data_IF_987819292001
#
_entry.id   IF_987819292001
#
_cell.length_a   1.000
_cell.length_b   1.000
_cell.length_c   1.000
_cell.angle_alpha   90.00
_cell.angle_beta   90.00
_cell.angle_gamma   90.00
#
_symmetry.space_group_name_H-M   'P 1'
#
loop_
_entity.id
_entity.type
_entity.pdbx_description
1 polymer ?
#
# COMPACT_ATOMS: atom_id res chain seq x y z
N UNK A 1 -12.30 -9.12 -23.48
CA UNK A 1 -13.38 -7.65 -22.41
C UNK A 1 -12.70 -7.83 -20.77
N UNK A 2 -12.82 -7.52 -20.39
CA UNK A 2 -12.19 -6.95 -18.53
C UNK A 2 -12.75 -8.15 -17.81
N UNK A 3 -13.76 -8.73 -17.95
CA UNK A 3 -13.60 -10.15 -17.32
C UNK A 3 -13.01 -11.32 -17.77
N UNK A 4 -12.72 -11.39 -19.12
CA UNK A 4 -11.53 -12.62 -19.73
C UNK A 4 -10.29 -11.88 -18.84
N UNK A 5 -9.80 -10.88 -18.60
CA UNK A 5 -8.64 -10.54 -18.02
C UNK A 5 -8.60 -10.99 -16.62
N UNK A 6 -9.69 -10.41 -15.87
CA UNK A 6 -9.61 -11.36 -14.26
C UNK A 6 -9.84 -12.45 -13.81
N UNK A 7 -9.86 -13.38 -15.12
CA UNK A 7 -10.35 -14.85 -14.98
C UNK A 7 -8.41 -15.77 -15.55
N UNK A 8 -7.71 -14.80 -16.44
CA UNK A 8 -6.61 -15.00 -16.18
C UNK A 8 -5.74 -14.61 -14.82
N UNK A 9 -6.12 -14.14 -14.27
CA UNK A 9 -5.53 -13.37 -13.46
C UNK A 9 -5.34 -14.24 -12.31
N UNK A 10 -6.65 -14.65 -12.01
CA UNK A 10 -6.94 -16.06 -10.74
C UNK A 10 -6.29 -17.20 -10.78
N UNK A 11 -6.42 -17.81 -12.41
CA UNK A 11 -5.38 -18.77 -13.02
C UNK A 11 -3.90 -18.68 -12.59
N UNK A 12 -3.34 -17.68 -12.59
CA UNK A 12 -2.35 -17.51 -12.78
C UNK A 12 -1.34 -17.11 -11.40
N UNK A 13 -2.40 -17.15 -10.38
CA UNK A 13 -2.06 -17.02 -8.82
C UNK A 13 -1.08 -17.88 -8.41
N UNK A 14 -0.27 -18.85 -9.24
CA UNK A 14 0.07 -20.16 -8.38
C UNK A 14 1.56 -20.36 -9.11
N UNK A 15 2.36 -19.47 -10.27
CA UNK A 15 3.29 -19.29 -10.72
C UNK A 15 4.26 -18.72 -10.80
N UNK A 16 5.47 -18.41 -10.06
CA UNK A 16 6.15 -17.38 -9.71
C UNK A 16 6.10 -16.06 -10.29
N UNK A 17 6.87 -16.60 -11.79
CA UNK A 17 6.89 -15.44 -13.30
C UNK A 17 5.65 -15.00 -13.62
N UNK A 18 3.74 -15.91 -12.89
CA UNK A 18 3.09 -15.55 -13.94
C UNK A 18 2.82 -14.63 -12.48
N UNK A 19 3.32 -14.81 -11.25
CA UNK A 19 2.28 -13.99 -9.96
C UNK A 19 2.68 -12.48 -10.04
N UNK A 20 4.02 -11.94 -10.81
CA UNK A 20 4.77 -10.84 -10.79
C UNK A 20 3.82 -10.28 -12.16
N UNK A 21 3.75 -10.62 -13.21
CA UNK A 21 2.69 -10.34 -14.19
C UNK A 21 0.85 -10.06 -14.30
N UNK A 22 0.71 -10.73 -13.15
CA UNK A 22 -0.59 -10.65 -12.52
C UNK A 22 -0.96 -9.86 -11.64
N UNK A 23 0.20 -9.44 -10.57
CA UNK A 23 0.10 -8.35 -9.52
C UNK A 23 0.28 -6.96 -10.99
N UNK A 24 1.15 -6.92 -11.81
CA UNK A 24 1.08 -5.77 -12.64
C UNK A 24 -0.05 -5.51 -13.23
N UNK A 25 -0.89 -6.54 -13.83
CA UNK A 25 -1.78 -6.65 -14.55
C UNK A 25 -3.28 -6.43 -13.74
N UNK A 26 -3.31 -6.55 -12.05
CA UNK A 26 -4.34 -6.50 -11.54
C UNK A 26 -4.09 -4.89 -10.75
N UNK A 27 -2.70 -4.43 -10.89
CA UNK A 27 -2.38 -2.92 -10.51
C UNK A 27 -3.13 -2.19 -11.43
N UNK A 28 -2.55 -2.14 -12.77
CA UNK A 28 -3.36 -1.50 -14.43
C UNK A 28 -4.63 -1.35 -14.60
N UNK A 29 -5.62 -2.66 -14.63
CA UNK A 29 -6.83 -2.71 -13.86
C UNK A 29 -7.58 -1.69 -12.93
N UNK A 30 -6.64 -1.96 -11.86
CA UNK A 30 -7.44 -0.61 -10.73
C UNK A 30 -7.00 1.05 -11.04
N UNK A 31 -6.07 1.24 -11.99
CA UNK A 31 -5.92 2.10 -12.48
C UNK A 31 -6.88 2.31 -13.32
N UNK A 32 -7.07 1.75 -14.12
CA UNK A 32 -8.58 1.84 -15.14
C UNK A 32 -9.83 2.07 -14.40
N UNK A 33 -9.88 1.60 -13.45
CA UNK A 33 -11.10 1.82 -12.76
C UNK A 33 -11.35 2.63 -12.31
N UNK A 34 -10.36 3.87 -11.64
CA UNK A 34 -10.24 4.85 -10.97
C UNK A 34 -10.13 4.09 -9.50
N UNK A 35 -9.57 3.22 -9.60
CA UNK A 35 -9.42 2.73 -7.51
C UNK A 35 -9.00 3.81 -6.79
N UNK A 36 -9.72 4.17 -5.56
CA UNK A 36 -8.49 5.26 -4.98
C UNK A 36 -7.51 4.31 -4.07
N UNK A 37 -6.38 4.97 -3.47
CA UNK A 37 -5.86 4.12 -2.16
C UNK A 37 -6.60 3.60 -1.50
N UNK A 38 -7.66 4.25 -0.62
CA UNK A 38 -8.25 3.49 0.10
C UNK A 38 -8.96 2.64 -0.12
N UNK A 39 -9.87 2.68 -1.60
CA UNK A 39 -10.49 1.65 -1.89
C UNK A 39 -9.18 0.32 -2.14
N UNK A 40 -8.21 0.38 -2.64
CA UNK A 40 -7.59 -0.90 -3.13
C UNK A 40 -7.06 -1.32 -1.58
N UNK A 41 -6.77 -0.21 -0.56
CA UNK A 41 -6.52 -1.08 0.65
C UNK A 41 -7.45 -1.64 1.69
N UNK A 42 -8.42 -1.51 0.86
CA UNK A 42 -9.76 -2.08 1.62
C UNK A 42 -9.84 -3.65 0.94
N UNK A 43 -9.64 -3.53 -0.30
CA UNK A 43 -9.79 -4.76 -1.18
C UNK A 43 -8.69 -5.28 -0.86
N UNK A 44 -7.32 -5.07 -0.55
CA UNK A 44 -6.31 -6.35 0.02
C UNK A 44 -7.00 -6.44 1.57
N UNK A 45 -7.92 -5.90 2.44
CA UNK A 45 -7.69 -6.65 3.87
C UNK A 45 -7.18 -5.84 4.47
N UNK A 46 -6.29 -5.05 4.12
CA UNK A 46 -5.51 -4.43 5.25
C UNK A 46 -5.43 -3.61 6.27
N UNK A 47 -6.72 -3.10 6.45
CA UNK A 47 -7.22 -2.10 7.37
C UNK A 47 -8.13 -3.37 8.00
N UNK A 48 -8.09 -4.96 8.32
CA UNK A 48 -8.30 -5.89 9.45
C UNK A 48 -6.75 -6.46 9.80
N UNK A 49 -5.60 -5.84 9.49
CA UNK A 49 -4.58 -6.01 9.65
C UNK A 49 -4.45 -5.96 10.89
N UNK A 50 -5.01 -4.33 11.75
CA UNK A 50 -4.16 -3.86 13.03
C UNK A 50 -2.92 -3.66 13.03
N UNK A 51 -2.07 -4.05 14.06
CA UNK A 51 -0.93 -3.94 14.42
C UNK A 51 0.04 -4.89 13.55
N UNK A 52 -0.48 -5.64 12.83
CA UNK A 52 0.30 -6.67 12.10
C UNK A 52 0.74 -6.18 10.78
N UNK A 53 0.05 -5.10 10.50
CA UNK A 53 -0.20 -4.60 8.44
C UNK A 53 1.24 -4.78 8.10
N UNK A 54 2.42 -4.16 8.71
CA UNK A 54 3.80 -4.15 8.47
C UNK A 54 4.26 -5.32 7.82
N UNK A 55 3.59 -6.67 8.90
CA UNK A 55 4.31 -8.19 8.32
C UNK A 55 3.20 -8.63 7.02
N UNK A 56 2.27 -7.72 6.58
CA UNK A 56 1.73 -8.09 5.77
C UNK A 56 2.02 -8.41 4.31
N UNK A 57 2.18 -9.44 3.91
CA UNK A 57 2.73 -9.54 2.11
C UNK A 57 1.83 -8.10 1.60
N UNK A 58 0.55 -8.12 1.44
CA UNK A 58 -0.25 -7.08 0.57
C UNK A 58 -0.30 -5.87 0.43
N UNK A 59 0.61 -5.56 1.77
CA UNK A 59 1.19 -4.12 1.78
C UNK A 59 2.13 -3.55 0.96
N UNK A 60 2.87 -4.72 -0.01
CA UNK A 60 3.70 -4.39 -0.70
C UNK A 60 3.24 -4.06 -1.88
N UNK A 61 2.29 -4.91 -2.36
CA UNK A 61 1.32 -4.28 -3.55
C UNK A 61 0.30 -3.27 -3.19
N UNK A 62 -0.09 -3.31 -2.40
CA UNK A 62 -0.52 -1.88 -2.41
C UNK A 62 0.17 -0.21 -1.97
N UNK A 63 1.77 -0.36 -2.03
CA UNK A 63 2.55 0.32 -1.82
C UNK A 63 2.85 0.95 -2.99
N UNK A 64 2.91 -0.22 -4.16
CA UNK A 64 3.40 -0.60 -5.31
C UNK A 64 2.17 0.34 -5.98
N UNK A 65 0.89 -0.39 -5.83
CA UNK A 65 -0.11 0.85 -6.50
C UNK A 65 -0.41 2.41 -6.41
N UNK A 66 -0.47 2.72 -5.14
CA UNK A 66 -0.17 3.97 -4.88
C UNK A 66 1.20 4.71 -5.19
N UNK A 67 2.04 4.26 -5.43
CA UNK A 67 3.14 4.73 -6.02
C UNK A 67 2.98 4.87 -7.73
N UNK A 68 2.19 3.82 -8.43
CA UNK A 68 1.38 3.95 -9.82
C UNK A 68 0.80 5.21 -9.72
N UNK A 69 -0.50 5.04 -9.06
CA UNK A 69 -1.63 5.83 -9.10
C UNK A 69 -0.99 7.21 -9.37
N UNK A 70 -0.34 7.95 -8.27
CA UNK A 70 0.44 9.62 -8.58
C UNK A 70 1.76 9.08 -7.52
N UNK A 71 2.66 8.95 -8.69
CA UNK A 71 4.07 9.23 -8.09
C UNK A 71 4.77 10.25 -7.04
N UNK A 72 3.98 11.00 -7.72
CA UNK A 72 4.19 12.52 -6.77
C UNK A 72 3.74 13.08 -6.00
N UNK A 73 2.52 12.27 -5.30
CA UNK A 73 1.65 12.53 -4.05
C UNK A 73 1.72 11.20 -3.05
N UNK A 74 2.06 10.34 -3.78
CA UNK A 74 1.99 8.59 -3.26
C UNK A 74 2.53 8.35 -1.17
N UNK A 75 3.42 9.43 -0.95
CA UNK A 75 3.79 9.28 0.58
C UNK A 75 2.27 9.70 1.27
N UNK A 76 2.05 10.88 0.77
CA UNK A 76 1.26 12.02 1.73
C UNK A 76 -0.56 10.69 1.34
N UNK A 77 -0.35 10.02 0.05
CA UNK A 77 -1.82 9.23 0.13
C UNK A 77 -2.09 8.36 0.90
N UNK A 78 -0.60 7.38 0.70
CA UNK A 78 -0.14 6.73 2.27
C UNK A 78 -0.68 6.64 3.51
N UNK A 79 -0.29 8.29 3.54
CA UNK A 79 -0.10 8.26 4.73
C UNK A 79 -1.43 9.02 5.43
N UNK A 80 -2.49 9.54 4.62
CA UNK A 80 -4.15 9.79 4.72
C UNK A 80 -4.72 8.77 5.11
N UNK A 81 -4.20 7.75 4.56
CA UNK A 81 -5.04 6.17 4.29
C UNK A 81 -4.65 5.42 5.76
N UNK A 82 -3.46 5.47 6.21
CA UNK A 82 -2.87 4.87 7.47
C UNK A 82 -3.15 5.55 9.21
N UNK A 83 -3.24 7.33 8.61
CA UNK A 83 -3.14 8.11 9.54
C UNK A 83 -4.57 7.68 10.64
N UNK A 84 -5.78 7.96 10.18
CA UNK A 84 -7.26 7.17 11.25
C UNK A 84 -7.04 5.95 11.52
N UNK A 85 -6.23 4.87 11.23
CA UNK A 85 -6.42 3.87 11.51
C UNK A 85 -5.85 3.62 13.08
N UNK A 86 -4.37 4.12 13.22
CA UNK A 86 -3.40 4.20 14.37
C UNK A 86 -3.48 5.34 14.70
N UNK A 87 -3.27 4.94 16.47
CA UNK A 87 -2.87 6.28 17.35
C UNK A 87 -1.48 6.61 17.21
N UNK A 88 -1.26 7.70 17.36
CA UNK A 88 -0.34 8.26 16.99
C UNK A 88 1.00 7.87 17.65
N UNK A 89 0.89 7.29 18.83
CA UNK A 89 1.69 6.26 19.40
C UNK A 89 2.29 4.96 18.18
N UNK A 90 1.36 4.16 18.16
CA UNK A 90 1.26 3.36 17.33
C UNK A 90 2.17 3.18 16.22
N UNK A 91 2.04 4.31 15.33
CA UNK A 91 1.97 4.90 13.70
C UNK A 91 3.97 5.56 14.08
N UNK A 92 3.91 6.00 15.43
CA UNK A 92 5.56 6.15 15.38
C UNK A 92 6.21 5.24 15.58
N UNK A 93 5.72 3.73 16.22
CA UNK A 93 6.73 3.16 16.72
C UNK A 93 6.44 1.79 15.63
N UNK A 94 5.83 1.84 14.69
CA UNK A 94 5.63 1.02 13.42
C UNK A 94 6.56 1.90 12.31
N UNK A 95 6.77 3.14 12.32
CA UNK A 95 7.59 3.87 11.26
C UNK A 95 8.90 3.75 11.77
N UNK A 96 9.38 3.66 13.53
CA UNK A 96 10.46 3.44 13.69
C UNK A 96 10.99 2.04 13.70
N UNK A 97 10.08 0.93 13.65
CA UNK A 97 10.42 -0.34 13.44
C UNK A 97 11.21 -0.61 11.76
N UNK A 98 10.42 0.26 10.73
CA UNK A 98 10.51 0.00 9.20
C UNK A 98 11.98 0.74 8.89
N UNK A 99 12.23 2.30 10.07
CA UNK A 99 13.74 2.81 9.69
C UNK A 99 14.94 2.37 9.80
N UNK A 100 14.73 1.11 10.88
CA UNK A 100 15.75 -0.37 10.81
C UNK A 100 16.11 -1.04 9.77
N UNK A 101 15.34 -1.13 8.33
CA UNK A 101 15.15 -1.66 7.41
C UNK A 101 15.77 -0.43 6.15
N UNK A 102 16.73 -1.22 5.54
CA UNK A 102 17.61 0.05 4.83
C UNK A 102 16.45 0.34 3.43
N UNK A 103 15.67 -0.98 3.02
CA UNK A 103 14.91 -0.66 1.95
C UNK A 103 13.34 0.30 2.29
N UNK A 104 13.21 0.46 3.47
CA UNK A 104 12.09 0.72 4.16
C UNK A 104 12.27 2.12 4.44
N UNK A 105 14.05 2.87 4.98
CA UNK A 105 13.95 3.65 5.54
C UNK A 105 13.66 4.95 5.13
N UNK A 106 13.79 5.14 3.60
CA UNK A 106 13.30 6.29 3.35
C UNK A 106 11.79 6.40 3.15
N UNK A 107 11.09 5.27 3.42
CA UNK A 107 9.83 5.69 2.93
C UNK A 107 9.55 6.22 4.55
N UNK A 108 9.62 5.39 5.17
CA UNK A 108 9.14 5.12 6.61
C UNK A 108 9.62 6.89 7.00
N UNK A 109 10.96 7.48 6.87
CA UNK A 109 11.42 8.87 6.96
C UNK A 109 10.08 10.03 6.73
N UNK A 110 9.96 9.57 5.30
CA UNK A 110 8.94 10.99 4.99
C UNK A 110 7.76 10.74 5.72
N UNK A 111 6.85 9.68 5.80
CA UNK A 111 5.83 9.12 6.49
C UNK A 111 5.72 10.21 8.26
N UNK A 112 7.14 9.71 8.79
CA UNK A 112 7.39 10.47 9.89
C UNK A 112 7.35 11.50 10.05
N UNK A 113 7.82 12.66 9.37
CA UNK A 113 7.78 14.02 8.73
C UNK A 113 6.27 14.31 8.57
N UNK A 114 5.71 14.06 8.02
CA UNK A 114 4.38 14.20 7.67
C UNK A 114 3.49 13.77 9.04
N UNK A 115 3.74 12.81 9.97
CA UNK A 115 3.48 12.89 11.10
C UNK A 115 3.73 14.24 12.28
N UNK A 116 4.52 14.30 11.92
CA UNK A 116 5.30 15.57 12.94
C UNK A 116 4.73 16.61 12.35
N UNK A 117 4.64 17.17 11.12
CA UNK A 117 4.04 18.28 10.64
C UNK A 117 2.65 18.55 10.74
N UNK A 118 1.96 17.15 11.06
CA UNK A 118 0.54 17.52 11.49
C UNK A 118 0.15 17.99 12.89
N UNK A 119 1.26 17.82 13.80
CA UNK A 119 1.07 18.26 15.30
C UNK A 119 0.79 19.76 15.15
N UNK A 120 0.14 20.63 13.98
CA UNK A 120 0.63 22.24 14.34
C UNK A 120 -1.27 22.55 14.11
N UNK A 121 -2.18 21.79 13.93
CA UNK A 121 -3.46 22.01 13.51
C UNK A 121 -4.31 21.47 14.25
#
# INVERSE_FOLDING_TARGET
>A
GKQKLATMIDDAEGVSGATLLTRKLTEEMWLSQGQTARGVFKRLKLDQAGTKLFRNRELTTWVSYVTKLDPNNANEMMFLVLKPLYTKKELVMMLTAAKKVDETKAFATNLEKLLLQSRGK
#
